data_IF_399876296340
#
_entry.id   IF_399876296340
#
_cell.length_a   1.000
_cell.length_b   1.000
_cell.length_c   1.000
_cell.angle_alpha   90.00
_cell.angle_beta   90.00
_cell.angle_gamma   90.00
#
_symmetry.space_group_name_H-M   'P 1'
#
loop_
_entity.id
_entity.type
_entity.pdbx_description
1 polymer ?
#
# COMPACT_ATOMS: atom_id res chain seq x y z
N UNK A 1 -90.07 14.34 32.43
CA UNK A 1 -91.40 13.28 32.51
C UNK A 1 -91.35 12.74 30.67
N UNK A 2 -91.89 11.74 30.92
CA UNK A 2 -91.74 10.42 29.62
C UNK A 2 -90.06 10.32 28.85
N UNK A 3 -90.09 8.91 28.55
CA UNK A 3 -90.63 7.86 28.06
C UNK A 3 -90.13 6.68 28.06
N UNK A 4 -90.27 5.24 28.36
CA UNK A 4 -90.13 4.14 27.88
C UNK A 4 -89.53 3.81 26.38
N UNK A 5 -88.12 2.94 26.68
CA UNK A 5 -88.62 1.71 25.44
C UNK A 5 -87.79 0.47 26.18
N UNK A 6 -88.76 -0.22 26.44
CA UNK A 6 -88.07 -1.80 27.34
C UNK A 6 -87.83 -2.86 25.71
N UNK A 7 -86.87 -3.55 25.77
CA UNK A 7 -87.05 -5.16 25.19
C UNK A 7 -85.64 -5.53 25.56
N UNK A 8 -85.91 -6.97 26.54
CA UNK A 8 -85.19 -7.95 26.73
C UNK A 8 -85.07 -8.78 25.40
N UNK A 9 -83.80 -9.85 25.66
CA UNK A 9 -84.11 -11.18 24.92
C UNK A 9 -82.83 -11.63 25.09
N UNK A 10 -82.96 -12.94 25.89
CA UNK A 10 -81.95 -14.58 25.56
C UNK A 10 -80.78 -14.38 25.50
N UNK A 11 -79.71 -14.98 26.47
CA UNK A 11 -80.09 -16.09 27.26
C UNK A 11 -78.32 -17.34 26.78
N UNK A 12 -78.21 -17.88 27.73
CA UNK A 12 -76.74 -18.47 27.50
C UNK A 12 -75.73 -17.83 28.47
N UNK A 13 -75.16 -18.20 29.69
CA UNK A 13 -75.08 -19.66 30.78
C UNK A 13 -73.71 -19.90 30.28
N UNK A 14 -72.57 -19.92 31.31
CA UNK A 14 -71.78 -20.53 32.30
C UNK A 14 -70.19 -20.50 31.99
N UNK A 15 -69.83 -19.93 33.07
CA UNK A 15 -68.71 -20.24 33.25
C UNK A 15 -67.02 -20.59 32.63
N UNK A 16 -66.16 -19.73 33.63
CA UNK A 16 -64.95 -20.44 33.58
C UNK A 16 -63.48 -19.14 34.19
N UNK A 17 -63.40 -19.37 35.71
CA UNK A 17 -62.26 -19.27 36.53
C UNK A 17 -61.55 -17.78 35.83
N UNK A 18 -61.66 -17.07 36.83
CA UNK A 18 -60.65 -16.51 37.68
C UNK A 18 -58.96 -16.81 37.32
N UNK A 19 -58.29 -16.19 37.40
CA UNK A 19 -57.22 -15.44 38.30
C UNK A 19 -56.13 -14.36 37.41
N UNK A 20 -56.11 -12.86 38.02
CA UNK A 20 -54.81 -12.57 38.90
C UNK A 20 -54.04 -12.78 38.34
N UNK A 21 -53.21 -11.54 38.02
CA UNK A 21 -53.22 -9.55 38.32
C UNK A 21 -51.85 -9.45 38.02
N UNK A 22 -51.75 -8.32 38.12
CA UNK A 22 -50.59 -7.03 37.86
C UNK A 22 -49.90 -6.62 36.60
N UNK A 23 -50.25 -5.56 36.22
CA UNK A 23 -49.65 -4.24 35.31
C UNK A 23 -48.40 -4.12 36.61
N UNK A 24 -46.93 -3.86 35.89
CA UNK A 24 -46.45 -2.73 35.44
C UNK A 24 -45.63 -2.42 34.27
N UNK A 25 -45.51 -1.35 34.23
CA UNK A 25 -44.12 -0.59 33.37
C UNK A 25 -43.90 -0.66 32.05
N UNK A 26 -44.00 -0.19 31.26
CA UNK A 26 -42.96 0.26 30.70
C UNK A 26 -41.70 -0.18 30.21
N UNK A 27 -41.17 -0.09 29.19
CA UNK A 27 -39.59 0.55 28.60
C UNK A 27 -38.76 -0.55 28.14
N UNK A 28 -38.43 -0.78 27.35
CA UNK A 28 -37.20 -1.44 27.02
C UNK A 28 -37.51 -3.03 26.05
N UNK A 29 -37.92 -3.01 24.81
CA UNK A 29 -37.32 -3.85 23.91
C UNK A 29 -37.02 -3.13 22.55
N UNK A 30 -36.14 -2.08 22.61
CA UNK A 30 -35.00 -1.51 21.76
C UNK A 30 -33.62 -1.72 22.13
N UNK A 31 -33.33 -3.14 21.99
CA UNK A 31 -31.97 -3.20 21.98
C UNK A 31 -31.35 -4.49 21.96
N UNK A 32 -31.47 -4.64 20.70
CA UNK A 32 -30.79 -5.99 19.83
C UNK A 32 -30.92 -6.13 18.02
N UNK A 33 -30.67 -5.40 17.71
CA UNK A 33 -30.38 -4.77 16.33
C UNK A 33 -29.12 -4.08 16.15
N UNK A 34 -27.48 -4.52 17.04
CA UNK A 34 -26.10 -4.40 17.25
C UNK A 34 -25.79 -5.68 16.88
N UNK A 35 -26.28 -6.20 16.42
CA UNK A 35 -25.30 -7.25 15.52
C UNK A 35 -23.76 -6.51 14.80
N UNK A 36 -22.99 -6.08 15.35
CA UNK A 36 -21.92 -5.85 14.69
C UNK A 36 -21.65 -5.60 13.36
N UNK A 37 -21.88 -4.51 13.08
CA UNK A 37 -20.61 -3.74 12.05
C UNK A 37 -19.06 -3.98 12.93
N UNK A 38 -18.66 -5.52 12.55
CA UNK A 38 -17.39 -5.70 12.37
C UNK A 38 -16.91 -4.68 11.02
N UNK A 39 -15.74 -3.53 11.60
CA UNK A 39 -14.83 -3.29 10.29
C UNK A 39 -14.86 -4.30 9.84
N UNK A 40 -15.23 -5.03 8.82
CA UNK A 40 -14.69 -5.98 7.80
C UNK A 40 -13.47 -5.65 7.29
N UNK A 41 -11.79 -5.70 7.95
CA UNK A 41 -10.83 -4.74 6.88
C UNK A 41 -11.16 -5.17 5.57
N UNK A 42 -11.32 -4.55 4.56
CA UNK A 42 -11.27 -4.57 3.11
C UNK A 42 -10.04 -5.54 2.78
N UNK A 43 -10.59 -6.57 2.05
CA UNK A 43 -9.80 -7.50 1.75
C UNK A 43 -8.81 -7.66 0.51
N UNK A 44 -9.02 -6.08 0.31
CA UNK A 44 -7.67 -5.40 -0.59
C UNK A 44 -7.75 -4.31 -0.06
N UNK A 45 -6.87 -3.17 -0.26
CA UNK A 45 -6.43 -2.05 -0.23
C UNK A 45 -5.30 -1.02 -1.00
N UNK A 46 -5.17 0.18 -1.17
CA UNK A 46 -4.51 0.48 -2.14
C UNK A 46 -4.01 1.52 -1.36
N UNK A 47 -2.49 2.45 -1.24
CA UNK A 47 -1.99 3.23 -1.06
C UNK A 47 -1.25 3.93 -1.62
N UNK A 48 -1.75 5.42 -2.20
CA UNK A 48 -1.11 6.49 -3.04
C UNK A 48 -0.82 7.88 -2.38
N UNK A 49 0.31 7.77 -1.82
CA UNK A 49 1.11 8.59 -1.29
C UNK A 49 1.86 9.40 -2.25
N UNK A 50 2.09 10.83 -1.78
CA UNK A 50 3.64 11.73 -2.26
C UNK A 50 4.43 12.63 -1.34
N UNK A 51 5.72 11.69 -0.98
CA UNK A 51 6.75 12.51 -0.83
C UNK A 51 7.60 13.17 -1.35
N UNK A 52 7.28 14.40 -1.41
CA UNK A 52 8.46 15.73 -1.86
C UNK A 52 8.18 14.94 -3.38
N UNK A 53 9.33 14.66 -3.78
CA UNK A 53 9.84 13.81 -5.72
C UNK A 53 9.77 12.63 -5.48
N UNK A 54 9.06 11.71 -4.38
CA UNK A 54 8.46 10.03 -4.52
C UNK A 54 7.51 9.82 -4.83
N UNK A 55 6.96 8.93 -5.08
CA UNK A 55 5.59 8.59 -5.01
C UNK A 55 5.62 7.26 -4.67
N UNK A 56 4.93 6.59 -3.20
CA UNK A 56 4.62 5.67 -2.60
C UNK A 56 3.25 5.23 -3.19
N UNK A 57 3.23 3.53 -4.20
CA UNK A 57 2.15 2.86 -4.41
C UNK A 57 2.19 1.49 -3.53
N UNK A 58 1.08 1.55 -2.75
CA UNK A 58 0.87 -0.34 -2.18
C UNK A 58 -0.59 -0.49 -2.70
N UNK A 59 -0.03 -2.00 -2.67
CA UNK A 59 -1.64 -2.88 -2.68
C UNK A 59 -1.33 -3.83 -1.93
N UNK A 60 -2.33 -4.26 -0.81
CA UNK A 60 -2.32 -4.96 0.27
C UNK A 60 -3.89 -5.80 0.11
N UNK A 61 -3.32 -7.22 0.38
CA UNK A 61 -4.24 -7.90 0.26
C UNK A 61 -4.18 -8.71 1.42
N UNK A 62 -5.65 -9.10 1.96
CA UNK A 62 -5.54 -9.78 3.61
C UNK A 62 -5.65 -11.10 3.26
N UNK A 63 -5.92 -11.67 2.14
CA UNK A 63 -6.08 -13.34 2.06
C UNK A 63 -6.07 -13.36 0.59
N UNK A 64 -4.51 -14.64 0.00
CA UNK A 64 -3.37 -14.43 1.06
C UNK A 64 -2.41 -13.56 1.67
N UNK A 65 -2.62 -12.95 2.61
CA UNK A 65 -1.71 -11.95 3.32
C UNK A 65 -0.47 -11.51 2.54
N UNK A 66 -0.47 -10.16 1.45
CA UNK A 66 0.44 -9.85 0.60
C UNK A 66 0.59 -8.24 0.73
N UNK A 67 1.78 -7.85 0.55
CA UNK A 67 1.93 -6.69 0.62
C UNK A 67 2.36 -6.31 -0.92
N UNK A 68 2.29 -5.33 -1.75
CA UNK A 68 3.08 -5.21 -2.68
C UNK A 68 3.36 -3.60 -2.41
N UNK A 69 4.80 -3.12 -3.22
CA UNK A 69 5.17 -1.20 -3.22
C UNK A 69 5.87 -1.16 -4.02
N UNK A 70 5.19 -0.23 -4.16
CA UNK A 70 6.55 0.21 -5.22
C UNK A 70 6.69 1.81 -5.03
N UNK A 71 7.97 2.06 -4.34
CA UNK A 71 8.67 3.73 -4.37
C UNK A 71 9.22 4.61 -5.71
N UNK A 72 8.47 5.25 -6.36
CA UNK A 72 8.78 5.77 -7.64
C UNK A 72 9.16 7.20 -7.39
N UNK A 73 10.73 7.46 -8.13
CA UNK A 73 10.99 8.97 -7.99
C UNK A 73 10.32 9.77 -9.11
N UNK A 74 10.35 11.26 -8.75
CA UNK A 74 10.08 12.49 -9.63
C UNK A 74 11.76 11.85 -10.89
N UNK A 75 10.98 12.14 -11.97
CA UNK A 75 12.07 12.01 -13.29
C UNK A 75 13.58 12.71 -12.69
N UNK A 76 14.40 12.26 -13.61
CA UNK A 76 15.87 12.38 -13.17
C UNK A 76 16.21 13.72 -14.02
N UNK A 77 17.45 13.95 -14.08
CA UNK A 77 18.19 15.01 -15.14
C UNK A 77 17.84 14.40 -16.43
N UNK A 78 17.05 13.29 -16.59
CA UNK A 78 16.26 12.64 -18.20
C UNK A 78 14.99 12.61 -17.75
N UNK A 79 14.13 13.63 -18.35
CA UNK A 79 12.63 13.45 -18.32
C UNK A 79 12.47 12.13 -18.51
N UNK A 80 13.01 10.93 -18.96
CA UNK A 80 12.02 9.59 -19.53
C UNK A 80 12.32 8.55 -18.34
N UNK A 81 13.85 8.86 -17.64
CA UNK A 81 14.26 8.02 -16.85
C UNK A 81 13.72 7.85 -15.45
N UNK A 82 13.25 7.22 -14.89
CA UNK A 82 12.83 6.95 -13.21
C UNK A 82 14.02 6.04 -12.19
N UNK A 83 13.98 6.35 -10.79
CA UNK A 83 13.95 5.26 -10.23
C UNK A 83 13.08 4.93 -9.70
N UNK A 84 13.03 3.45 -9.54
CA UNK A 84 12.11 2.54 -8.31
C UNK A 84 12.43 1.76 -7.67
N UNK A 85 12.09 1.88 -6.42
CA UNK A 85 12.06 0.29 -5.55
C UNK A 85 10.65 0.05 -5.23
N UNK A 86 11.42 -1.27 -6.03
CA UNK A 86 10.03 -2.14 -5.39
C UNK A 86 10.24 -2.93 -4.02
N UNK A 87 9.19 -3.10 -3.19
CA UNK A 87 8.84 -4.16 -2.22
C UNK A 87 7.88 -5.07 -2.40
N UNK A 88 8.29 -6.52 -2.54
CA UNK A 88 7.34 -7.72 -2.18
C UNK A 88 7.47 -8.22 -0.96
N UNK A 89 6.36 -8.72 -0.90
CA UNK A 89 6.18 -10.03 -0.32
C UNK A 89 6.36 -11.70 -0.68
N UNK A 90 6.77 -11.86 -1.62
CA UNK A 90 6.93 -12.78 -2.99
C UNK A 90 8.48 -12.79 -3.36
N UNK A 91 9.34 -12.17 -2.99
CA UNK A 91 11.00 -11.73 -3.26
C UNK A 91 10.98 -11.24 -4.71
N UNK A 92 10.15 -11.92 -5.75
CA UNK A 92 10.51 -12.02 -7.05
C UNK A 92 10.51 -10.48 -8.01
N UNK A 93 9.66 -9.26 -7.20
CA UNK A 93 9.67 -8.23 -7.47
C UNK A 93 11.07 -7.21 -6.57
N UNK A 94 11.30 -7.30 -5.82
CA UNK A 94 12.54 -7.20 -4.72
C UNK A 94 13.46 -6.21 -5.62
N UNK A 95 13.85 -5.04 -5.07
CA UNK A 95 15.01 -4.16 -5.71
C UNK A 95 14.64 -3.12 -6.18
N UNK A 96 16.13 -2.70 -5.94
CA UNK A 96 16.03 -1.06 -6.72
C UNK A 96 16.51 -0.90 -8.41
N UNK A 97 15.50 -0.44 -8.95
CA UNK A 97 15.77 -0.45 -10.15
C UNK A 97 15.91 0.89 -10.91
N UNK A 98 16.88 0.59 -11.90
CA UNK A 98 17.29 2.44 -12.69
C UNK A 98 16.41 2.09 -13.93
N UNK A 99 14.90 2.13 -14.29
CA UNK A 99 14.28 2.75 -15.54
C UNK A 99 15.06 3.95 -16.61
N UNK A 100 16.22 3.45 -17.53
CA UNK A 100 16.84 4.20 -17.80
C UNK A 100 16.14 4.55 -19.01
N UNK A 101 16.28 5.71 -19.81
CA UNK A 101 15.81 5.87 -21.14
C UNK A 101 17.06 5.19 -22.44
N UNK A 102 16.66 4.52 -23.40
CA UNK A 102 17.62 3.99 -24.18
C UNK A 102 18.27 4.65 -25.61
N UNK A 103 17.33 5.95 -25.15
CA UNK A 103 18.23 7.33 -25.64
C UNK A 103 19.55 7.88 -25.12
N UNK A 104 19.40 8.11 -23.96
CA UNK A 104 20.56 8.69 -22.68
C UNK A 104 21.25 7.79 -22.64
N UNK A 105 21.03 6.14 -22.04
CA UNK A 105 21.91 5.16 -21.53
C UNK A 105 21.78 3.77 -22.36
N UNK A 106 23.11 3.28 -22.84
CA UNK A 106 23.16 1.94 -23.49
C UNK A 106 23.52 1.00 -22.40
N UNK A 107 22.53 0.43 -22.04
CA UNK A 107 22.27 -1.18 -20.81
C UNK A 107 23.38 -2.04 -21.09
N UNK A 108 23.71 -1.92 -22.67
CA UNK A 108 24.13 -3.58 -23.26
C UNK A 108 26.00 -3.43 -22.08
N UNK A 109 26.27 -1.79 -21.77
CA UNK A 109 27.50 -1.59 -21.25
C UNK A 109 27.25 -1.43 -19.90
N UNK A 110 28.11 -1.96 -18.72
CA UNK A 110 28.00 -1.59 -17.52
C UNK A 110 27.71 -0.30 -17.22
N UNK A 111 26.71 -0.17 -15.81
CA UNK A 111 26.01 1.50 -15.37
C UNK A 111 27.01 0.90 -13.69
N UNK A 112 27.38 2.14 -13.36
CA UNK A 112 28.07 2.70 -12.63
C UNK A 112 26.82 3.57 -11.33
N UNK A 113 26.94 3.25 -10.07
CA UNK A 113 26.33 3.73 -9.12
C UNK A 113 27.35 4.85 -8.52
N UNK A 114 26.60 6.06 -8.42
CA UNK A 114 27.05 6.99 -7.34
C UNK A 114 25.73 7.22 -6.66
N UNK A 115 26.29 7.76 -5.32
CA UNK A 115 25.64 8.20 -4.13
C UNK A 115 26.30 9.64 -3.59
N UNK A 116 25.61 10.47 -3.66
CA UNK A 116 26.04 11.71 -3.76
C UNK A 116 27.41 12.36 -4.46
N UNK A 117 28.72 12.22 -4.16
CA UNK A 117 29.67 12.26 -5.06
C UNK A 117 30.57 10.89 -4.84
N UNK A 118 30.21 9.88 -4.56
CA UNK A 118 30.81 8.91 -3.84
C UNK A 118 30.19 7.79 -4.75
N UNK A 119 31.06 6.88 -5.50
CA UNK A 119 31.24 5.71 -6.24
C UNK A 119 30.50 4.48 -5.23
N UNK A 120 29.42 3.92 -5.46
CA UNK A 120 28.80 2.99 -4.64
C UNK A 120 29.57 1.24 -5.23
N UNK A 121 29.97 0.72 -4.12
CA UNK A 121 30.48 -0.49 -4.09
C UNK A 121 29.87 -1.39 -3.91
N UNK A 122 29.52 -3.03 -5.00
CA UNK A 122 30.15 -3.33 -5.72
C UNK A 122 30.30 -2.11 -6.92
N UNK A 123 31.11 -2.12 -7.79
CA UNK A 123 31.76 -1.19 -9.09
C UNK A 123 30.55 -1.47 -10.03
N UNK A 124 29.87 -2.49 -9.73
CA UNK A 124 28.91 -2.95 -11.08
C UNK A 124 27.54 -3.56 -10.36
N UNK A 125 26.81 -2.50 -9.45
CA UNK A 125 26.03 -2.92 -8.21
C UNK A 125 24.77 -3.18 -9.42
N UNK A 126 24.37 -2.84 -10.07
CA UNK A 126 23.20 -3.43 -11.17
C UNK A 126 23.23 -3.27 -12.92
N UNK A 127 22.88 -4.52 -12.91
CA UNK A 127 22.67 -5.65 -13.93
C UNK A 127 21.48 -5.21 -15.08
N UNK A 128 21.37 -5.64 -16.03
CA UNK A 128 20.37 -4.86 -17.26
C UNK A 128 19.13 -6.04 -16.73
N UNK A 129 17.70 -5.82 -16.35
CA UNK A 129 16.80 -6.27 -15.81
C UNK A 129 16.01 -7.26 -16.92
N UNK A 130 15.83 -8.50 -17.16
CA UNK A 130 15.15 -8.92 -18.22
C UNK A 130 13.76 -8.89 -18.32
N UNK A 131 13.16 -8.68 -17.25
CA UNK A 131 11.58 -8.21 -17.11
C UNK A 131 11.36 -7.50 -17.76
N UNK A 132 12.13 -6.44 -17.83
CA UNK A 132 11.90 -4.76 -17.86
C UNK A 132 12.47 -3.86 -18.79
N UNK A 133 12.17 -3.87 -19.63
CA UNK A 133 12.69 -3.16 -20.69
C UNK A 133 13.43 -1.47 -20.59
N UNK A 134 14.73 -1.63 -20.65
CA UNK A 134 15.64 -0.22 -20.57
C UNK A 134 15.80 -0.07 -19.32
N UNK A 135 15.65 -1.31 -18.16
CA UNK A 135 15.86 -1.37 -16.92
C UNK A 135 17.16 -1.72 -16.20
N UNK A 136 17.97 -1.26 -15.41
CA UNK A 136 19.07 -2.18 -14.81
C UNK A 136 18.63 -2.35 -13.02
N UNK A 137 18.88 -3.49 -12.74
CA UNK A 137 18.47 -3.41 -11.17
C UNK A 137 19.63 -4.22 -10.41
N UNK A 138 19.55 -3.66 -9.34
CA UNK A 138 20.14 -4.37 -8.03
C UNK A 138 19.89 -5.38 -7.74
N UNK A 139 19.90 -6.38 -8.07
CA UNK A 139 19.29 -8.20 -7.60
C UNK A 139 19.32 -8.63 -6.34
N UNK A 140 20.98 -8.44 -6.37
CA UNK A 140 21.22 -9.12 -5.13
C UNK A 140 20.77 -8.52 -4.37
N UNK A 141 20.33 -9.16 -3.30
CA UNK A 141 19.72 -8.53 -1.57
C UNK A 141 20.51 -8.15 -0.81
N UNK A 142 21.72 -8.56 -0.32
CA UNK A 142 22.67 -7.87 0.24
C UNK A 142 23.27 -6.28 -0.18
N UNK A 143 23.78 -6.68 -1.61
CA UNK A 143 23.48 -5.58 -2.26
C UNK A 143 22.86 -4.38 -2.19
N UNK A 144 21.74 -4.65 -2.79
CA UNK A 144 20.16 -3.50 -2.59
C UNK A 144 19.66 -3.14 -1.30
N UNK A 145 20.53 -4.19 -0.51
CA UNK A 145 19.94 -3.33 1.20
C UNK A 145 20.94 -2.23 1.62
N UNK A 146 22.39 -2.38 1.34
CA UNK A 146 23.49 -1.85 1.30
C UNK A 146 23.14 -0.45 0.44
N UNK A 147 22.55 0.07 -0.53
CA UNK A 147 22.66 0.62 -1.56
C UNK A 147 21.69 1.31 -1.03
N UNK A 148 20.14 0.96 -0.17
CA UNK A 148 18.80 1.52 0.36
C UNK A 148 19.71 2.24 1.31
N UNK A 149 20.74 1.82 2.24
CA UNK A 149 21.25 2.34 3.31
C UNK A 149 21.94 3.89 3.02
N UNK A 150 22.75 2.76 1.89
CA UNK A 150 23.13 4.53 2.07
C UNK A 150 22.58 5.33 0.64
N UNK A 151 21.41 5.45 0.52
CA UNK A 151 20.38 6.38 -0.05
C UNK A 151 19.68 6.59 0.79
N UNK A 152 19.05 6.39 1.83
CA UNK A 152 18.44 6.87 2.87
C UNK A 152 18.73 8.38 3.21
N UNK A 153 19.94 8.35 3.65
CA UNK A 153 20.54 9.90 4.07
C UNK A 153 21.51 10.48 3.28
N UNK A 154 21.35 10.42 1.64
CA UNK A 154 21.90 10.73 0.56
C UNK A 154 20.57 11.64 -0.14
N UNK A 155 21.45 12.57 -0.33
CA UNK A 155 20.55 13.74 -1.51
C UNK A 155 20.84 13.42 -3.08
N UNK A 156 21.25 13.11 -3.25
CA UNK A 156 21.32 11.93 -4.74
C UNK A 156 21.91 11.08 -5.05
N UNK A 157 21.53 10.35 -6.22
CA UNK A 157 22.16 9.45 -6.55
C UNK A 157 22.02 9.29 -8.54
N UNK A 158 23.30 8.92 -8.88
CA UNK A 158 23.24 8.86 -10.35
C UNK A 158 23.74 7.60 -10.62
N UNK A 159 23.21 6.97 -11.69
CA UNK A 159 23.69 6.06 -12.93
C UNK A 159 24.57 6.67 -13.79
N UNK A 160 25.39 5.94 -13.92
CA UNK A 160 26.66 6.54 -15.33
C UNK A 160 26.96 5.37 -15.64
N UNK A 161 27.05 5.86 -17.34
CA UNK A 161 27.15 4.88 -18.40
C UNK A 161 27.82 5.19 -19.20
N UNK A 162 27.44 4.53 -20.79
CA UNK A 162 27.50 5.06 -21.66
C UNK A 162 26.24 5.46 -22.57
N UNK A 163 26.49 6.64 -23.65
CA UNK A 163 25.38 6.76 -24.15
C UNK A 163 25.77 5.91 -25.58
N UNK A 164 24.24 5.53 -26.14
CA UNK A 164 24.10 5.06 -27.46
C UNK A 164 25.02 5.29 -28.71
N UNK A 165 25.05 6.80 -28.66
CA UNK A 165 26.36 7.10 -29.56
C UNK A 165 27.74 7.54 -29.39
N UNK A 166 27.78 6.82 -28.50
CA UNK A 166 29.35 6.70 -27.64
C UNK A 166 29.36 8.25 -26.62
N UNK A 167 30.70 8.40 -25.68
CA UNK A 167 30.60 9.24 -24.86
C UNK A 167 30.18 8.83 -23.40
N UNK A 168 30.17 9.55 -22.35
CA UNK A 168 29.87 9.30 -21.01
C UNK A 168 28.42 10.08 -20.47
N UNK A 169 27.18 8.89 -20.15
CA UNK A 169 25.87 9.44 -20.11
C UNK A 169 26.02 9.38 -18.74
N UNK A 170 25.21 9.87 -17.96
CA UNK A 170 25.05 10.18 -16.56
C UNK A 170 23.51 11.18 -15.98
N UNK A 171 22.34 10.28 -15.50
CA UNK A 171 21.34 9.93 -14.95
C UNK A 171 21.40 10.20 -13.79
N UNK A 172 20.71 11.55 -12.99
CA UNK A 172 20.79 11.95 -11.44
C UNK A 172 19.03 11.90 -11.24
N UNK A 173 19.19 11.10 -9.73
CA UNK A 173 17.63 11.43 -9.25
C UNK A 173 17.88 11.92 -7.59
N UNK A 174 16.81 13.05 -7.52
CA UNK A 174 16.54 13.32 -6.20
C UNK A 174 16.57 12.33 -5.10
N UNK A 175 17.12 12.63 -4.21
CA UNK A 175 16.26 11.22 -2.82
C UNK A 175 15.71 12.07 -2.07
N UNK A 176 15.26 13.56 -2.24
CA UNK A 176 14.56 14.57 -1.37
C UNK A 176 13.36 13.87 -1.05
N UNK A 177 12.86 13.36 -0.56
CA UNK A 177 11.52 12.14 0.34
C UNK A 177 11.73 10.71 0.31
N UNK A 178 12.70 10.51 -0.27
CA UNK A 178 12.98 8.74 0.30
C UNK A 178 12.65 8.45 1.57
N UNK A 179 13.44 9.03 2.31
CA UNK A 179 13.47 8.43 4.02
C UNK A 179 12.12 8.19 4.50
N UNK A 180 11.09 9.22 4.53
CA UNK A 180 10.18 9.15 4.79
C UNK A 180 9.01 8.30 4.09
N UNK A 181 9.37 8.11 2.98
CA UNK A 181 8.39 6.77 2.10
C UNK A 181 8.92 5.88 2.18
N UNK A 182 10.41 5.63 2.94
CA UNK A 182 10.35 4.26 3.40
C UNK A 182 9.57 3.79 4.59
N UNK A 183 9.91 5.31 5.62
CA UNK A 183 9.43 4.63 7.27
C UNK A 183 7.84 4.63 6.60
N UNK A 184 6.69 5.04 6.04
CA UNK A 184 5.61 4.77 5.53
C UNK A 184 5.14 3.70 4.95
N UNK A 185 6.17 2.99 3.71
CA UNK A 185 6.15 1.94 3.08
C UNK A 185 6.40 0.81 4.08
N UNK A 186 7.21 0.66 5.27
CA UNK A 186 7.46 -0.36 6.40
C UNK A 186 6.54 -0.21 7.15
N UNK A 187 5.55 1.08 7.78
CA UNK A 187 4.17 1.05 8.02
C UNK A 187 3.06 0.56 7.82
N UNK A 188 2.79 0.32 6.70
CA UNK A 188 1.77 0.01 5.48
C UNK A 188 2.11 -1.58 5.67
N UNK A 189 2.98 -1.93 5.66
CA UNK A 189 3.29 -3.35 5.84
C UNK A 189 3.16 -3.76 7.05
N UNK A 190 3.45 -3.05 8.13
CA UNK A 190 3.56 -3.61 9.45
C UNK A 190 1.68 -3.77 9.80
N UNK A 191 0.75 -2.52 9.64
CA UNK A 191 -0.54 -2.51 9.34
C UNK A 191 -1.02 -3.30 8.60
N UNK A 192 -0.79 -4.28 7.54
CA UNK A 192 -0.92 -5.41 7.31
C UNK A 192 -1.02 -6.52 7.58
N UNK A 193 0.23 -6.97 8.66
CA UNK A 193 0.48 -7.78 9.58
C UNK A 193 1.67 -8.81 8.76
N UNK A 194 1.79 -8.32 7.38
CA UNK A 194 3.09 -9.07 6.22
C UNK A 194 4.38 -8.60 7.04
N UNK A 195 5.12 -10.09 6.64
CA UNK A 195 6.68 -9.53 6.79
C UNK A 195 7.06 -9.65 5.17
N UNK A 196 8.48 -8.82 5.13
CA UNK A 196 9.05 -8.85 3.65
C UNK A 196 10.09 -9.88 3.81
N UNK A 197 10.11 -10.99 2.37
CA UNK A 197 10.64 -12.11 2.23
C UNK A 197 12.11 -12.05 2.15
#
# INVERSE_FOLDING_TARGET
>A
MRGRRTAAWRGGVIAGFLLVAVLPAAAQSQSQAQSQAQSQTPAYREHAETFKDWRLYCQVWSEPRRAECELLSRPGSDRRSRLAWLRSSERWLEGLRFRLDEGTMDLSKIVRVWVDRALFRPEYPCERFEWETNTCAVIDPDTNAKLVERLTPGKEVSAVGSAPAGGKAEVRFSLNGLKPALERMEEIRREAGVRWK
#
